data_IF_014708150681
#
_entry.id   IF_014708150681
#
_cell.length_a   1.000
_cell.length_b   1.000
_cell.length_c   1.000
_cell.angle_alpha   90.00
_cell.angle_beta   90.00
_cell.angle_gamma   90.00
#
_symmetry.space_group_name_H-M   'P 1'
#
loop_
_entity.id
_entity.type
_entity.pdbx_description
1 polymer ?
#
# COMPACT_ATOMS: atom_id res chain seq x y z
N UNK A 1 25.32 -8.88 -6.58
CA UNK A 1 26.12 -10.21 -6.67
C UNK A 1 27.08 -10.38 -7.95
N UNK A 2 28.53 -10.62 -8.02
CA UNK A 2 29.06 -10.67 -9.32
C UNK A 2 29.88 -12.32 -9.31
N UNK A 3 28.87 -12.71 -10.60
CA UNK A 3 29.24 -14.20 -10.85
C UNK A 3 30.60 -14.01 -11.98
N UNK A 4 32.12 -14.25 -11.57
CA UNK A 4 33.09 -14.25 -12.06
C UNK A 4 33.43 -15.54 -12.82
N UNK A 5 33.54 -16.07 -14.05
CA UNK A 5 33.53 -17.07 -14.83
C UNK A 5 35.30 -16.95 -14.70
N UNK A 6 35.83 -18.09 -14.12
CA UNK A 6 37.19 -18.55 -13.91
C UNK A 6 37.51 -19.89 -14.66
N UNK A 7 36.27 -20.21 -15.69
CA UNK A 7 36.93 -21.28 -16.68
C UNK A 7 38.04 -20.76 -17.91
N UNK A 8 38.71 -21.37 -18.15
CA UNK A 8 39.59 -20.71 -19.48
C UNK A 8 38.69 -21.39 -20.97
N UNK A 9 37.38 -21.35 -20.39
CA UNK A 9 36.49 -22.27 -21.57
C UNK A 9 35.06 -21.10 -21.81
N UNK A 10 34.71 -21.37 -23.16
CA UNK A 10 33.05 -20.65 -23.46
C UNK A 10 31.86 -21.09 -22.65
N UNK A 11 30.69 -20.84 -21.60
CA UNK A 11 30.21 -21.20 -20.76
C UNK A 11 28.84 -21.25 -22.00
N UNK A 12 27.95 -22.38 -21.86
CA UNK A 12 26.77 -22.32 -22.63
C UNK A 12 25.42 -22.65 -22.14
N UNK A 13 24.25 -22.18 -22.16
CA UNK A 13 23.31 -22.52 -21.17
C UNK A 13 22.06 -22.74 -22.58
N UNK A 14 21.02 -23.17 -21.90
CA UNK A 14 19.68 -23.16 -22.41
C UNK A 14 18.79 -22.21 -21.92
N UNK A 15 18.45 -21.71 -23.31
CA UNK A 15 17.02 -20.62 -23.17
C UNK A 15 16.04 -20.90 -23.51
N UNK A 16 14.95 -20.71 -22.56
CA UNK A 16 13.78 -21.35 -22.89
C UNK A 16 12.90 -20.21 -23.75
N UNK A 17 12.39 -20.32 -25.06
CA UNK A 17 12.08 -19.38 -25.65
C UNK A 17 10.49 -19.66 -25.21
N UNK A 18 10.44 -18.36 -24.70
CA UNK A 18 9.37 -17.08 -24.98
C UNK A 18 9.67 -16.56 -25.79
N UNK A 19 8.86 -15.49 -27.05
CA UNK A 19 9.62 -14.59 -27.57
C UNK A 19 10.12 -13.33 -27.14
N UNK A 20 10.98 -12.64 -27.55
CA UNK A 20 11.52 -11.24 -27.38
C UNK A 20 12.79 -11.01 -26.90
N UNK A 21 13.85 -10.25 -27.26
CA UNK A 21 14.87 -9.57 -26.71
C UNK A 21 16.11 -9.72 -25.60
N UNK A 22 16.87 -9.21 -25.95
CA UNK A 22 18.15 -9.13 -24.48
C UNK A 22 18.09 -9.31 -24.05
N UNK A 23 17.18 -9.83 -23.42
CA UNK A 23 17.17 -10.10 -21.74
C UNK A 23 17.48 -11.51 -21.13
N UNK A 24 17.79 -12.37 -21.71
CA UNK A 24 18.50 -13.33 -21.58
C UNK A 24 19.43 -14.05 -20.00
N UNK A 25 19.41 -13.03 -19.48
CA UNK A 25 20.08 -13.05 -18.35
C UNK A 25 18.78 -12.66 -16.97
N UNK A 26 17.37 -13.04 -17.48
CA UNK A 26 16.40 -12.78 -16.70
C UNK A 26 15.59 -14.23 -16.12
N UNK A 27 16.92 -15.30 -16.50
CA UNK A 27 16.60 -16.83 -15.67
C UNK A 27 17.97 -17.07 -14.70
N UNK A 28 18.89 -16.14 -13.94
CA UNK A 28 20.05 -16.32 -12.61
C UNK A 28 19.41 -16.32 -11.58
N UNK A 29 18.61 -17.54 -11.30
CA UNK A 29 19.31 -18.46 -11.36
C UNK A 29 18.14 -19.95 -12.04
N UNK A 30 18.67 -20.94 -12.56
CA UNK A 30 17.52 -22.09 -12.40
C UNK A 30 17.28 -22.54 -12.05
N UNK A 31 17.45 -22.74 -10.38
CA UNK A 31 16.55 -23.06 -9.49
C UNK A 31 17.28 -21.88 -8.22
N UNK A 32 16.55 -22.09 -7.33
CA UNK A 32 17.04 -21.30 -5.87
C UNK A 32 16.59 -22.47 -4.53
N UNK A 33 18.38 -22.81 -3.98
CA UNK A 33 18.65 -24.10 -3.02
C UNK A 33 17.87 -23.38 -1.81
N UNK A 34 18.07 -24.06 -0.96
CA UNK A 34 17.53 -23.90 0.67
C UNK A 34 18.32 -24.79 1.34
N UNK A 35 19.33 -24.33 2.22
CA UNK A 35 19.79 -25.48 2.74
C UNK A 35 18.84 -25.98 4.07
N UNK A 36 18.69 -27.61 4.23
CA UNK A 36 17.81 -27.83 4.80
C UNK A 36 18.49 -29.17 5.54
N UNK A 37 18.68 -29.89 7.10
CA UNK A 37 19.27 -30.74 7.36
C UNK A 37 20.88 -30.69 6.58
N UNK A 38 21.61 -30.01 6.58
CA UNK A 38 23.01 -30.11 6.12
C UNK A 38 22.77 -30.12 4.28
N UNK A 39 21.42 -30.62 3.64
CA UNK A 39 21.51 -30.60 2.24
C UNK A 39 21.10 -29.73 1.73
N UNK A 40 21.41 -29.49 0.29
CA UNK A 40 20.62 -28.53 -0.36
C UNK A 40 19.69 -28.83 -1.21
N UNK A 41 18.51 -28.36 -1.02
CA UNK A 41 17.68 -28.72 -1.82
C UNK A 41 16.72 -27.77 -3.24
N UNK A 42 16.19 -28.33 -3.89
CA UNK A 42 15.58 -27.31 -4.49
C UNK A 42 14.49 -26.80 -4.56
N UNK A 43 14.00 -25.38 -4.49
CA UNK A 43 12.79 -24.89 -4.26
C UNK A 43 12.34 -24.65 -5.53
N UNK A 44 11.22 -25.21 -5.90
CA UNK A 44 10.12 -24.79 -6.64
C UNK A 44 10.11 -23.18 -6.74
N UNK A 45 10.63 -22.07 -7.39
CA UNK A 45 10.20 -20.59 -6.92
C UNK A 45 8.65 -20.98 -7.59
N UNK A 46 7.46 -19.90 -7.69
CA UNK A 46 6.43 -19.70 -8.00
C UNK A 46 6.07 -19.26 -9.28
N UNK A 47 6.73 -19.86 -10.70
CA UNK A 47 7.21 -19.39 -11.96
C UNK A 47 5.60 -19.19 -11.91
N UNK A 48 4.89 -17.98 -12.70
CA UNK A 48 3.69 -17.10 -13.55
C UNK A 48 4.48 -17.48 -15.01
N UNK A 49 4.60 -18.65 -15.09
CA UNK A 49 4.97 -18.51 -16.94
C UNK A 49 3.69 -18.90 -17.25
N UNK A 50 2.91 -17.95 -18.23
CA UNK A 50 2.04 -17.96 -19.29
C UNK A 50 1.14 -18.82 -19.17
N UNK A 51 -0.22 -19.33 -18.62
CA UNK A 51 -1.01 -19.76 -19.06
C UNK A 51 -0.99 -20.26 -20.81
N UNK A 52 -0.76 -22.34 -20.97
CA UNK A 52 -1.06 -22.74 -22.11
C UNK A 52 -0.52 -22.52 -23.22
N UNK A 53 0.48 -21.85 -23.66
CA UNK A 53 1.78 -21.84 -24.16
C UNK A 53 3.15 -22.59 -24.06
N UNK A 54 3.18 -23.62 -24.39
CA UNK A 54 4.42 -24.16 -23.96
C UNK A 54 5.58 -23.49 -24.22
N UNK A 55 6.60 -23.55 -23.11
CA UNK A 55 7.95 -22.85 -23.25
C UNK A 55 8.44 -24.04 -23.84
N UNK A 56 8.67 -23.76 -24.97
CA UNK A 56 9.84 -24.51 -26.00
C UNK A 56 11.47 -24.35 -25.50
N UNK A 57 12.16 -25.14 -25.31
CA UNK A 57 13.49 -25.37 -24.69
C UNK A 57 14.24 -24.94 -26.07
N UNK A 58 15.08 -24.05 -26.16
CA UNK A 58 15.56 -23.72 -27.37
C UNK A 58 16.76 -24.18 -26.54
N UNK A 59 17.45 -24.94 -28.24
CA UNK A 59 19.06 -25.35 -28.24
C UNK A 59 20.01 -24.20 -27.35
N UNK A 60 21.25 -24.75 -26.95
CA UNK A 60 22.07 -23.95 -25.73
C UNK A 60 22.68 -22.76 -26.81
N UNK A 61 23.08 -21.84 -26.66
CA UNK A 61 23.67 -20.33 -27.52
C UNK A 61 25.05 -20.34 -26.48
N UNK A 62 25.41 -19.49 -26.88
CA UNK A 62 27.02 -19.40 -26.75
C UNK A 62 26.91 -17.81 -26.07
N UNK A 63 27.39 -17.32 -24.90
CA UNK A 63 27.16 -16.16 -24.29
C UNK A 63 28.63 -15.72 -24.47
N UNK A 64 28.35 -14.47 -24.89
CA UNK A 64 29.42 -13.86 -24.62
C UNK A 64 28.99 -12.47 -23.62
N UNK A 65 29.78 -12.99 -22.06
CA UNK A 65 30.16 -12.65 -20.84
C UNK A 65 30.39 -11.02 -21.09
N UNK A 66 29.64 -10.18 -21.37
CA UNK A 66 30.19 -8.53 -21.29
C UNK A 66 29.63 -8.24 -20.39
N UNK A 67 30.78 -7.22 -19.16
CA UNK A 67 30.27 -6.89 -18.07
C UNK A 67 29.36 -5.74 -17.45
N UNK A 68 28.30 -5.11 -18.88
CA UNK A 68 27.93 -4.18 -18.59
C UNK A 68 26.86 -3.95 -18.19
N UNK A 69 25.89 -4.22 -17.91
CA UNK A 69 24.52 -4.93 -17.10
C UNK A 69 24.45 -4.30 -15.32
N UNK A 70 24.32 -3.72 -14.59
CA UNK A 70 23.91 -4.21 -13.49
C UNK A 70 22.02 -4.23 -13.39
N UNK A 71 21.81 -5.17 -12.86
CA UNK A 71 19.96 -5.55 -12.70
C UNK A 71 19.95 -6.37 -11.62
N UNK A 72 18.39 -5.86 -11.28
CA UNK A 72 18.34 -6.37 -10.37
C UNK A 72 17.02 -7.40 -10.41
N UNK A 73 16.97 -8.69 -9.65
CA UNK A 73 16.46 -9.65 -9.42
C UNK A 73 15.35 -9.68 -8.11
N UNK A 74 14.12 -9.47 -8.37
CA UNK A 74 13.46 -10.04 -7.36
C UNK A 74 12.86 -10.87 -6.94
N UNK A 75 13.35 -12.01 -6.02
CA UNK A 75 13.20 -13.42 -6.11
C UNK A 75 11.67 -13.49 -4.93
N UNK A 76 10.72 -14.10 -4.85
CA UNK A 76 9.86 -13.97 -4.07
C UNK A 76 10.19 -15.64 -2.75
N UNK A 77 11.06 -14.89 -1.68
CA UNK A 77 11.33 -16.51 -1.06
C UNK A 77 10.44 -17.08 0.01
N UNK A 78 9.54 -18.52 -0.45
CA UNK A 78 8.49 -18.29 0.66
C UNK A 78 8.97 -18.51 2.06
N UNK A 79 10.15 -18.74 2.85
CA UNK A 79 10.81 -18.91 4.24
C UNK A 79 12.09 -18.74 4.40
N UNK A 80 12.17 -18.15 5.61
CA UNK A 80 13.57 -18.38 5.56
C UNK A 80 14.65 -19.80 6.41
N UNK A 81 16.20 -19.25 5.76
CA UNK A 81 17.18 -20.12 5.93
C UNK A 81 18.27 -19.67 5.03
N UNK A 82 19.16 -20.57 5.20
CA UNK A 82 20.32 -20.16 4.00
C UNK A 82 20.14 -20.67 2.65
N UNK A 83 20.41 -19.52 1.48
CA UNK A 83 19.94 -19.83 0.68
C UNK A 83 21.00 -19.67 -0.10
N UNK A 84 21.47 -20.44 -1.63
CA UNK A 84 22.04 -20.14 -2.76
C UNK A 84 21.51 -20.13 -4.23
N UNK A 85 21.61 -19.31 -5.19
CA UNK A 85 21.58 -19.42 -6.45
C UNK A 85 22.25 -20.67 -6.78
N UNK A 86 21.69 -21.41 -7.61
CA UNK A 86 22.27 -22.66 -8.42
C UNK A 86 21.56 -21.95 -9.96
N UNK A 87 23.23 -22.10 -10.84
CA UNK A 87 23.16 -21.85 -12.50
C UNK A 87 23.47 -23.16 -12.79
N UNK A 88 22.92 -23.45 -13.83
CA UNK A 88 23.11 -24.80 -14.70
C UNK A 88 23.64 -24.56 -15.99
N UNK A 89 24.45 -24.93 -16.55
CA UNK A 89 25.73 -24.63 -17.63
C UNK A 89 26.38 -25.61 -18.13
N UNK A 90 26.36 -25.36 -19.54
CA UNK A 90 27.18 -26.43 -20.60
C UNK A 90 28.41 -26.27 -20.88
N UNK A 91 29.14 -27.54 -21.06
CA UNK A 91 30.69 -26.65 -21.83
C UNK A 91 30.71 -27.02 -23.11
N UNK A 92 31.25 -26.26 -24.21
CA UNK A 92 31.03 -26.27 -25.14
C UNK A 92 31.40 -27.98 -26.09
N UNK A 93 32.88 -28.37 -25.10
CA UNK A 93 32.95 -29.44 -25.88
C UNK A 93 32.31 -30.70 -25.07
N UNK A 94 31.21 -30.39 -24.40
CA UNK A 94 30.29 -31.24 -23.50
C UNK A 94 28.96 -30.69 -23.11
N UNK A 95 28.02 -30.98 -24.37
CA UNK A 95 26.75 -29.97 -24.03
C UNK A 95 25.86 -31.39 -23.39
N UNK A 96 25.71 -32.69 -23.33
CA UNK A 96 25.05 -33.32 -22.68
C UNK A 96 25.25 -33.77 -21.22
N UNK A 97 26.60 -32.55 -20.36
CA UNK A 97 26.70 -32.84 -19.03
C UNK A 97 26.66 -31.32 -18.29
N UNK A 98 25.49 -31.52 -17.46
CA UNK A 98 25.03 -30.20 -16.83
C UNK A 98 26.79 -30.03 -15.83
N UNK A 99 26.69 -28.66 -15.79
CA UNK A 99 27.92 -27.84 -14.94
C UNK A 99 27.31 -26.76 -13.74
N UNK A 100 27.30 -26.42 -12.67
CA UNK A 100 26.99 -25.96 -12.02
C UNK A 100 27.40 -25.21 -11.35
N UNK A 101 27.06 -23.37 -11.20
CA UNK A 101 27.68 -22.40 -10.38
C UNK A 101 27.04 -22.33 -9.19
N UNK A 102 27.53 -21.27 -8.45
CA UNK A 102 26.76 -21.32 -6.67
C UNK A 102 27.05 -19.77 -6.67
N UNK A 103 25.93 -19.09 -6.36
CA UNK A 103 26.27 -17.74 -5.24
C UNK A 103 26.95 -18.37 -3.88
N UNK A 104 27.16 -16.97 -3.62
CA UNK A 104 27.91 -16.81 -2.00
C UNK A 104 26.45 -17.51 -1.69
N UNK A 105 26.26 -18.22 -0.47
CA UNK A 105 25.60 -18.11 0.55
C UNK A 105 24.87 -16.69 0.83
N UNK A 106 23.38 -16.49 1.38
CA UNK A 106 22.88 -15.71 1.89
C UNK A 106 21.51 -16.27 2.76
N UNK A 107 21.60 -15.39 4.13
CA UNK A 107 20.60 -15.90 5.12
C UNK A 107 19.35 -14.98 4.93
N UNK A 108 17.97 -15.90 4.54
CA UNK A 108 17.08 -14.96 4.49
C UNK A 108 16.60 -15.17 6.08
N UNK A 109 16.45 -14.09 6.92
CA UNK A 109 15.78 -14.70 8.10
C UNK A 109 13.82 -14.45 7.98
N UNK A 110 13.19 -15.49 8.86
CA UNK A 110 11.94 -15.30 8.95
C UNK A 110 11.81 -14.13 9.81
N UNK A 111 11.38 -12.74 8.74
CA UNK A 111 10.41 -12.47 9.23
C UNK A 111 8.96 -12.93 10.10
N UNK A 112 9.10 -13.34 11.52
CA UNK A 112 8.06 -14.01 11.89
C UNK A 112 7.55 -13.47 12.56
N UNK A 113 6.31 -13.31 11.60
CA UNK A 113 4.88 -12.60 11.79
C UNK A 113 4.49 -11.15 11.15
N UNK A 114 3.85 -10.59 11.12
CA UNK A 114 3.60 -9.52 10.27
C UNK A 114 3.70 -8.18 10.51
N UNK A 115 4.28 -7.82 9.55
CA UNK A 115 4.94 -6.19 9.89
C UNK A 115 4.02 -5.29 9.09
N UNK A 116 3.65 -4.33 9.76
CA UNK A 116 2.93 -2.90 9.09
C UNK A 116 4.31 -1.80 9.20
N UNK A 117 4.58 -1.29 8.19
CA UNK A 117 5.51 0.00 8.13
C UNK A 117 4.35 1.14 7.54
N UNK A 118 4.57 2.37 7.77
CA UNK A 118 4.03 3.82 7.74
C UNK A 118 5.33 4.21 7.52
N UNK A 119 5.55 5.35 6.62
CA UNK A 119 6.26 6.29 6.38
C UNK A 119 6.10 7.77 7.46
N UNK A 120 4.88 7.31 8.35
CA UNK A 120 4.93 8.60 9.20
C UNK A 120 3.43 8.05 10.13
N UNK A 121 3.13 8.18 10.92
CA UNK A 121 1.95 8.14 12.27
C UNK A 121 1.50 9.25 12.34
N UNK A 122 1.20 10.38 11.72
CA UNK A 122 0.56 11.63 11.98
C UNK A 122 -0.21 12.00 10.61
N UNK A 123 -0.88 12.31 9.85
CA UNK A 123 -1.69 12.49 8.99
C UNK A 123 -2.57 13.58 9.24
N UNK A 124 -2.64 14.52 7.58
CA UNK A 124 -3.75 15.81 7.79
C UNK A 124 -4.83 15.01 7.24
N UNK A 125 -6.13 15.52 7.71
CA UNK A 125 -7.29 15.13 7.28
C UNK A 125 -7.26 15.45 5.47
N UNK A 126 -7.62 14.07 4.53
CA UNK A 126 -7.18 14.19 3.53
C UNK A 126 -5.82 14.03 2.80
N UNK A 127 -4.98 14.16 3.78
CA UNK A 127 -4.00 12.87 3.20
C UNK A 127 -3.84 11.86 2.73
N UNK A 128 -2.78 11.24 1.65
CA UNK A 128 -3.50 9.91 1.84
C UNK A 128 -2.23 9.32 2.58
N UNK A 129 -2.88 7.72 2.95
CA UNK A 129 -2.15 7.23 3.80
C UNK A 129 -1.68 6.20 3.91
N UNK A 130 0.15 6.02 3.33
CA UNK A 130 0.65 5.26 2.65
C UNK A 130 0.77 4.11 3.10
N UNK A 131 0.81 2.92 3.44
CA UNK A 131 1.47 1.65 4.62
C UNK A 131 1.88 0.52 3.54
N UNK A 132 2.50 -0.05 4.35
CA UNK A 132 3.08 -1.44 3.64
C UNK A 132 2.82 -2.72 4.75
N UNK A 133 2.26 -3.88 4.26
CA UNK A 133 2.01 -5.23 5.19
C UNK A 133 2.64 -6.34 4.56
N UNK A 134 3.92 -6.73 4.90
CA UNK A 134 4.83 -7.71 4.73
C UNK A 134 4.72 -8.80 6.00
N UNK A 135 4.21 -9.64 5.09
CA UNK A 135 4.04 -11.08 6.01
C UNK A 135 3.13 -12.07 5.40
N UNK A 136 2.75 -13.43 5.79
CA UNK A 136 1.59 -13.74 5.66
C UNK A 136 0.48 -14.18 6.30
N UNK A 137 -0.34 -13.64 5.68
CA UNK A 137 -2.04 -13.17 6.15
C UNK A 137 -2.83 -14.60 5.14
N UNK A 138 -4.40 -13.89 6.17
CA UNK A 138 -5.39 -14.53 5.09
C UNK A 138 -6.11 -14.04 4.51
N UNK A 139 -5.96 -14.27 2.99
CA UNK A 139 -6.74 -13.43 2.36
C UNK A 139 -8.46 -14.22 1.45
N UNK A 140 -9.07 -13.72 1.21
CA UNK A 140 -10.39 -13.48 0.38
C UNK A 140 -11.01 -13.09 -0.62
N UNK A 141 -10.88 -13.69 -1.46
CA UNK A 141 -11.34 -12.76 -3.18
C UNK A 141 -12.13 -11.50 -2.81
N UNK A 142 -13.05 -11.16 -1.61
CA UNK A 142 -13.87 -10.13 -1.54
C UNK A 142 -13.22 -9.32 -0.57
N UNK A 143 -12.77 -9.39 0.14
CA UNK A 143 -11.94 -8.55 1.68
C UNK A 143 -10.80 -8.50 1.47
N UNK A 144 -10.35 -7.12 2.14
CA UNK A 144 -8.95 -6.67 2.60
C UNK A 144 -8.31 -7.59 3.44
N UNK A 145 -7.01 -7.49 3.19
CA UNK A 145 -6.53 -8.50 4.49
C UNK A 145 -5.77 -7.78 5.52
N UNK A 146 -6.53 -6.77 5.62
CA UNK A 146 -6.60 -5.76 7.23
C UNK A 146 -7.93 -4.80 7.30
N UNK A 147 -8.01 -4.70 8.25
CA UNK A 147 -9.39 -3.58 8.84
C UNK A 147 -8.29 -1.94 8.87
N UNK A 148 -9.09 -1.16 9.07
CA UNK A 148 -8.63 0.11 9.77
C UNK A 148 -10.31 0.32 10.71
N UNK A 149 -9.65 0.51 12.05
CA UNK A 149 -10.28 0.63 13.36
C UNK A 149 -10.12 1.82 13.57
N UNK A 150 -11.50 2.92 13.79
CA UNK A 150 -11.21 3.77 15.20
C UNK A 150 -10.76 3.73 16.52
N UNK A 151 -10.47 4.55 17.31
CA UNK A 151 -9.92 4.11 18.96
C UNK A 151 -11.26 3.75 19.62
N UNK A 152 -12.54 3.87 19.14
CA UNK A 152 -13.90 3.33 19.61
C UNK A 152 -14.24 2.14 20.00
N UNK A 153 -13.25 1.26 18.32
CA UNK A 153 -13.34 0.17 18.44
C UNK A 153 -13.76 -0.49 17.16
N UNK A 154 -14.69 1.11 16.36
CA UNK A 154 -15.90 0.45 15.33
C UNK A 154 -14.74 0.77 13.45
N UNK A 155 -15.07 -0.32 12.51
CA UNK A 155 -14.26 -0.47 11.62
C UNK A 155 -15.18 0.56 10.91
N UNK A 156 -13.50 0.87 10.12
CA UNK A 156 -13.99 1.86 8.81
C UNK A 156 -14.61 1.12 7.96
N UNK A 157 -15.59 1.58 7.07
CA UNK A 157 -16.16 0.86 6.55
C UNK A 157 -15.13 1.06 4.87
N UNK A 158 -14.60 0.43 4.81
CA UNK A 158 -13.95 0.10 3.30
C UNK A 158 -14.33 -0.76 1.95
N UNK A 159 -14.66 -0.20 1.36
CA UNK A 159 -15.28 -1.13 0.50
C UNK A 159 -13.83 -1.89 -0.57
N UNK A 160 -13.49 -3.08 -0.94
CA UNK A 160 -12.29 -3.60 -2.14
C UNK A 160 -13.48 -3.66 -3.28
N UNK A 161 -13.14 -2.92 -4.51
CA UNK A 161 -13.67 -3.13 -5.64
C UNK A 161 -12.80 -3.70 -6.39
N UNK A 162 -13.63 -4.88 -7.32
CA UNK A 162 -12.49 -5.60 -8.58
C UNK A 162 -12.54 -4.77 -9.33
N UNK A 163 -11.37 -5.19 -10.43
CA UNK A 163 -11.91 -4.44 -11.72
C UNK A 163 -12.25 -5.78 -13.02
N UNK A 164 -13.53 -5.70 -12.52
CA UNK A 164 -13.96 -6.56 -13.49
C UNK A 164 -15.19 -5.97 -14.04
N UNK A 165 -15.80 -6.68 -15.67
CA UNK A 165 -16.69 -5.83 -16.40
C UNK A 165 -18.03 -6.07 -15.86
N UNK A 166 -18.30 -6.91 -14.48
CA UNK A 166 -19.17 -7.46 -13.49
C UNK A 166 -19.53 -6.30 -12.78
N UNK A 167 -18.83 -5.29 -12.46
CA UNK A 167 -19.12 -4.87 -11.30
C UNK A 167 -19.96 -2.97 -11.84
N UNK A 168 -20.54 -3.14 -13.12
CA UNK A 168 -21.75 -1.84 -13.32
C UNK A 168 -22.51 -1.83 -12.31
N UNK A 169 -22.83 -1.44 -11.70
CA UNK A 169 -23.82 -0.85 -10.65
C UNK A 169 -24.46 0.05 -11.03
N UNK A 170 -25.97 0.74 -11.02
CA UNK A 170 -26.41 1.79 -11.25
C UNK A 170 -26.88 2.61 -9.23
N UNK A 171 -26.22 3.47 -9.31
CA UNK A 171 -26.41 4.82 -8.32
C UNK A 171 -27.77 5.18 -8.63
N UNK A 172 -28.45 5.09 -7.86
CA UNK A 172 -29.89 6.54 -8.16
C UNK A 172 -29.50 7.36 -7.13
N UNK A 173 -29.69 8.64 -7.26
CA UNK A 173 -29.61 10.00 -6.65
C UNK A 173 -30.71 11.18 -6.82
N UNK A 174 -31.24 11.96 -6.11
CA UNK A 174 -32.05 12.67 -5.87
C UNK A 174 -31.21 14.25 -6.71
N UNK A 175 -31.82 14.27 -7.98
CA UNK A 175 -31.41 15.82 -8.83
C UNK A 175 -32.69 16.93 -9.05
N UNK A 176 -32.89 17.81 -8.35
CA UNK A 176 -33.92 18.43 -8.52
C UNK A 176 -35.10 17.83 -8.35
N UNK A 177 -35.36 17.19 -6.93
CA UNK A 177 -36.60 16.30 -6.73
C UNK A 177 -36.79 14.77 -8.01
N UNK A 178 -36.16 14.90 -8.64
CA UNK A 178 -35.97 13.56 -9.93
C UNK A 178 -35.18 12.69 -9.33
N UNK A 179 -35.75 11.28 -9.71
CA UNK A 179 -34.61 10.16 -9.16
C UNK A 179 -33.80 10.31 -10.89
N UNK A 180 -32.31 10.12 -10.80
CA UNK A 180 -31.47 10.00 -11.44
C UNK A 180 -31.11 8.91 -11.45
N UNK A 181 -30.33 7.85 -12.30
CA UNK A 181 -29.83 6.55 -12.48
C UNK A 181 -28.38 7.14 -13.24
N UNK A 182 -27.79 6.68 -12.57
CA UNK A 182 -26.02 7.15 -13.46
C UNK A 182 -25.29 5.53 -13.14
N UNK A 183 -24.93 5.41 -14.19
CA UNK A 183 -23.87 3.93 -14.17
C UNK A 183 -22.73 4.28 -13.65
N UNK A 184 -22.17 3.36 -12.47
CA UNK A 184 -21.04 3.86 -11.83
C UNK A 184 -20.30 2.71 -11.88
N UNK A 185 -19.02 2.59 -11.89
CA UNK A 185 -17.74 2.11 -11.81
C UNK A 185 -17.12 2.35 -11.10
N UNK A 186 -17.40 1.25 -9.96
CA UNK A 186 -17.08 0.79 -8.78
C UNK A 186 -15.25 1.40 -9.34
N UNK A 187 -14.68 2.20 -8.32
CA UNK A 187 -13.11 2.17 -8.39
C UNK A 187 -12.62 1.47 -7.47
N UNK A 188 -11.87 0.27 -7.73
CA UNK A 188 -10.21 -0.29 -6.79
C UNK A 188 -9.63 1.05 -6.50
N UNK A 189 -9.74 1.41 -5.00
CA UNK A 189 -9.05 2.10 -4.45
C UNK A 189 -7.44 1.50 -3.67
N UNK A 190 -7.14 -0.11 -3.45
CA UNK A 190 -6.41 -0.22 -2.63
C UNK A 190 -5.13 -0.77 -3.42
N UNK A 191 -5.14 -1.75 -4.58
CA UNK A 191 -3.90 -1.95 -4.67
C UNK A 191 -4.49 -2.62 -6.68
N UNK A 192 -3.70 -2.54 -7.66
CA UNK A 192 -3.70 -2.66 -8.93
C UNK A 192 -3.86 -4.41 -9.11
N UNK A 193 -2.98 -5.44 -8.24
CA UNK A 193 -3.08 -6.47 -8.04
C UNK A 193 -4.45 -7.39 -7.38
N UNK A 194 -5.10 -6.96 -6.95
CA UNK A 194 -5.88 -7.79 -5.93
C UNK A 194 -7.53 -7.41 -6.71
N UNK A 195 -7.60 -7.00 -7.68
CA UNK A 195 -8.63 -6.36 -8.56
C UNK A 195 -8.86 -7.42 -9.84
N UNK A 196 -8.20 -8.45 -10.31
CA UNK A 196 -8.21 -9.01 -11.01
C UNK A 196 -9.01 -10.47 -10.52
N UNK A 197 -10.36 -10.46 -11.39
CA UNK A 197 -11.43 -11.57 -11.43
C UNK A 197 -12.36 -12.05 -10.40
N UNK A 198 -12.97 -10.91 -10.28
CA UNK A 198 -14.09 -11.10 -8.66
C UNK A 198 -15.29 -11.95 -9.75
N UNK A 199 -15.17 -13.63 -9.00
CA UNK A 199 -15.83 -14.05 -8.95
C UNK A 199 -16.58 -13.99 -7.46
N UNK A 200 -18.27 -14.81 -8.12
CA UNK A 200 -19.14 -14.37 -6.43
C UNK A 200 -18.67 -15.93 -6.09
N UNK A 201 -17.65 -16.34 -6.14
CA UNK A 201 -17.22 -17.19 -5.44
C UNK A 201 -16.22 -16.95 -4.49
N UNK A 202 -16.57 -17.00 -3.04
CA UNK A 202 -15.64 -16.28 -1.79
C UNK A 202 -14.27 -17.50 -2.09
N UNK A 203 -13.35 -17.51 -2.46
CA UNK A 203 -11.89 -18.07 -2.69
C UNK A 203 -11.31 -17.62 -1.57
N UNK A 204 -10.72 -18.25 -0.47
CA UNK A 204 -9.96 -17.31 0.93
C UNK A 204 -8.69 -18.62 1.07
N UNK A 205 -7.99 -18.16 0.81
CA UNK A 205 -6.10 -18.73 1.09
C UNK A 205 -5.07 -18.60 1.62
N UNK A 206 -3.86 -19.01 2.50
CA UNK A 206 -3.31 -18.60 3.34
C UNK A 206 -2.24 -17.99 2.35
N UNK A 207 -1.79 -16.71 2.01
CA UNK A 207 -0.28 -16.52 1.02
C UNK A 207 0.59 -15.17 2.28
N UNK A 208 1.72 -15.42 1.42
CA UNK A 208 2.45 -14.30 1.37
C UNK A 208 2.48 -12.96 1.03
N UNK A 209 1.92 -12.05 1.73
CA UNK A 209 2.07 -10.48 0.86
C UNK A 209 3.02 -9.28 1.64
N UNK A 210 3.95 -8.52 0.31
CA UNK A 210 4.46 -7.97 0.58
C UNK A 210 4.21 -6.57 -0.70
N UNK A 211 3.20 -5.91 0.13
CA UNK A 211 2.55 -4.95 -1.23
C UNK A 211 2.28 -3.15 0.10
N UNK A 212 2.42 -2.43 -0.93
CA UNK A 212 1.99 -1.11 -0.26
C UNK A 212 0.50 -1.08 -0.93
N UNK A 213 -0.30 -0.41 -0.01
CA UNK A 213 -1.66 0.05 0.36
C UNK A 213 -1.65 1.56 0.46
N UNK A 214 -2.68 1.86 -0.36
CA UNK A 214 -2.81 3.78 -0.36
C UNK A 214 -4.19 3.79 -0.12
N UNK A 215 -4.97 4.86 1.49
CA UNK A 215 -6.02 4.92 1.58
C UNK A 215 -6.13 6.37 1.50
N UNK A 216 -7.33 6.93 1.16
CA UNK A 216 -7.59 8.63 1.01
C UNK A 216 -8.61 9.15 2.08
N UNK A 217 -8.08 8.21 2.88
CA UNK A 217 -8.98 8.61 4.07
C UNK A 217 -10.84 8.97 4.09
N UNK A 218 -11.15 8.13 3.29
CA UNK A 218 -12.49 7.90 2.94
C UNK A 218 -13.27 6.63 3.59
N UNK A 219 -14.28 7.10 4.34
CA UNK A 219 -15.48 5.41 4.46
C UNK A 219 -16.74 5.98 3.50
N UNK A 220 -17.27 4.21 3.26
CA UNK A 220 -18.60 4.34 2.60
C UNK A 220 -19.62 4.58 3.94
N UNK A 221 -19.94 5.71 3.89
CA UNK A 221 -21.44 6.05 4.99
C UNK A 221 -22.98 5.54 3.84
N UNK A 222 -23.87 4.99 4.35
CA UNK A 222 -25.05 4.88 3.78
C UNK A 222 -25.81 5.92 4.30
N UNK A 223 -26.09 6.62 3.53
CA UNK A 223 -27.23 7.94 3.12
C UNK A 223 -28.66 7.49 3.07
N UNK A 224 -29.75 8.07 3.78
CA UNK A 224 -31.11 7.74 3.24
C UNK A 224 -31.62 8.97 2.62
N UNK A 225 -32.41 9.45 1.79
CA UNK A 225 -32.85 10.42 1.02
C UNK A 225 -34.31 10.35 0.58
N UNK A 226 -35.08 11.30 1.05
CA UNK A 226 -36.32 11.04 0.12
C UNK A 226 -36.74 11.87 -1.10
N UNK A 227 -36.42 11.21 -1.97
CA UNK A 227 -37.02 11.84 -3.61
C UNK A 227 -38.34 11.35 -4.50
N UNK A 228 -38.88 12.21 -4.64
CA UNK A 228 -40.41 11.89 -5.30
C UNK A 228 -41.23 10.94 -4.35
N UNK A 229 -41.21 11.41 -3.69
CA UNK A 229 -42.32 10.43 -2.44
C UNK A 229 -41.60 9.23 -1.85
N UNK A 230 -40.22 8.59 -2.95
CA UNK A 230 -39.74 7.58 -2.37
C UNK A 230 -38.29 7.58 -1.84
N UNK A 231 -38.01 6.74 -0.58
CA UNK A 231 -37.23 6.56 -0.01
C UNK A 231 -35.91 5.89 -0.80
N UNK A 232 -34.44 6.84 -0.97
CA UNK A 232 -33.46 5.63 -1.74
C UNK A 232 -32.44 5.62 -0.68
N UNK A 233 -31.63 4.71 -1.06
CA UNK A 233 -30.41 4.21 -0.14
C UNK A 233 -29.43 4.64 -0.99
N UNK A 234 -28.06 5.26 -0.61
CA UNK A 234 -27.22 5.20 -1.27
C UNK A 234 -25.92 5.52 -0.05
N UNK A 235 -25.11 4.81 -0.78
CA UNK A 235 -23.64 4.78 -0.28
C UNK A 235 -22.37 6.10 -1.16
N UNK A 236 -22.56 6.94 0.08
CA UNK A 236 -21.38 8.41 -0.30
C UNK A 236 -20.05 7.92 0.79
N UNK A 237 -18.81 8.58 -0.62
CA UNK A 237 -17.68 8.48 0.29
C UNK A 237 -17.35 9.69 0.61
N UNK A 238 -17.34 9.64 2.43
CA UNK A 238 -16.77 10.84 3.94
C UNK A 238 -16.03 10.35 3.75
N UNK A 239 -15.13 11.32 4.35
CA UNK A 239 -14.06 11.88 4.93
C UNK A 239 -14.27 11.41 6.24
N UNK A 240 -13.21 10.06 6.83
CA UNK A 240 -13.25 10.29 8.37
C UNK A 240 -13.05 11.16 9.68
N UNK A 241 -13.68 11.24 11.16
CA UNK A 241 -13.40 11.91 11.49
C UNK A 241 -11.61 11.90 11.80
N UNK A 242 -11.62 12.95 12.46
CA UNK A 242 -10.00 13.16 13.09
C UNK A 242 -10.39 12.47 14.42
N UNK A 243 -8.94 12.05 14.44
CA UNK A 243 -8.77 10.76 15.75
C UNK A 243 -7.55 10.09 15.30
N UNK A 244 -7.17 9.11 16.60
CA UNK A 244 -6.18 7.52 16.55
C UNK A 244 -7.33 6.91 15.45
N UNK A 245 -6.49 5.99 15.53
CA UNK A 245 -7.27 5.10 14.59
C UNK A 245 -5.49 3.99 14.04
N UNK A 246 -6.14 2.43 14.06
CA UNK A 246 -5.35 1.66 13.92
C UNK A 246 -5.31 0.46 12.13
N UNK A 247 -4.38 -0.04 11.70
CA UNK A 247 -4.12 -0.80 11.17
C UNK A 247 -4.18 -2.10 12.04
N UNK A 248 -5.29 -3.22 11.35
CA UNK A 248 -5.33 -4.25 11.90
C UNK A 248 -5.51 -5.62 10.99
N UNK A 249 -4.13 -6.41 11.16
CA UNK A 249 -3.88 -7.15 10.51
C UNK A 249 -4.01 -8.70 11.28
N UNK A 250 -4.64 -9.53 10.37
CA UNK A 250 -4.12 -11.32 10.94
C UNK A 250 -3.21 -11.73 10.51
N UNK A 251 -2.45 -11.99 12.18
CA UNK A 251 -1.19 -12.82 11.63
C UNK A 251 -1.49 -14.37 12.00
N UNK A 252 -1.45 -15.14 10.29
CA UNK A 252 -1.39 -16.72 10.21
C UNK A 252 -0.90 -17.37 11.02
N UNK A 253 0.52 -17.31 10.93
CA UNK A 253 1.70 -17.67 11.32
C UNK A 253 1.28 -17.76 12.94
N UNK A 254 1.08 -16.43 13.56
CA UNK A 254 1.54 -16.74 15.22
C UNK A 254 -0.77 -16.78 15.70
N UNK A 255 -1.65 -17.12 14.59
CA UNK A 255 -2.81 -16.92 15.07
C UNK A 255 -2.97 -15.32 16.08
N UNK A 256 -2.53 -14.57 15.76
CA UNK A 256 -2.94 -13.39 16.47
C UNK A 256 -3.03 -12.29 15.93
N UNK A 257 -3.52 -10.96 16.38
CA UNK A 257 -3.53 -9.37 15.62
C UNK A 257 -2.46 -8.95 15.58
N UNK A 258 -2.00 -8.27 14.29
CA UNK A 258 -0.50 -7.33 14.38
C UNK A 258 -1.71 -5.86 14.29
N UNK A 259 -1.13 -5.03 14.84
CA UNK A 259 -1.63 -3.45 14.96
C UNK A 259 -0.42 -2.62 14.55
N UNK A 260 -0.96 -1.74 14.36
CA UNK A 260 -0.23 -0.38 14.13
C UNK A 260 -1.16 0.57 13.68
N UNK A 261 -0.98 1.97 15.03
CA UNK A 261 -1.38 2.84 15.38
C UNK A 261 -1.08 4.04 14.29
N UNK A 262 -1.93 5.30 14.56
CA UNK A 262 -1.55 6.34 13.57
C UNK A 262 -2.89 7.59 14.20
N UNK A 263 -2.66 8.44 13.81
CA UNK A 263 -3.52 9.76 14.18
C UNK A 263 -4.09 10.32 12.31
N UNK A 264 -5.14 11.08 12.40
CA UNK A 264 -6.04 11.56 11.74
C UNK A 264 -6.22 12.88 12.21
N UNK A 265 -4.97 14.05 11.93
CA UNK A 265 -5.44 15.78 12.62
C UNK A 265 -6.34 17.01 11.52
N UNK A 266 -7.26 17.48 12.16
CA UNK A 266 -7.85 18.08 11.39
C UNK A 266 -7.26 19.03 10.45
N UNK A 267 -7.36 19.20 9.30
CA UNK A 267 -6.47 19.97 8.47
C UNK A 267 -6.97 21.29 8.64
N UNK A 268 -5.95 22.40 9.61
CA UNK A 268 -6.07 23.82 9.61
C UNK A 268 -6.74 24.28 8.22
N UNK A 269 -8.09 24.83 8.51
CA UNK A 269 -8.21 25.85 7.24
C UNK A 269 -7.22 26.75 6.89
N UNK A 270 -7.00 26.43 5.36
CA UNK A 270 -5.76 26.96 4.92
C UNK A 270 -6.23 28.84 5.10
N UNK A 271 -7.22 29.14 5.13
CA UNK A 271 -7.45 30.62 5.49
C UNK A 271 -7.61 31.23 7.01
N UNK A 272 -7.60 29.93 8.01
CA UNK A 272 -7.07 30.27 9.28
C UNK A 272 -5.30 30.62 9.33
N UNK A 273 -4.68 32.12 10.16
CA UNK A 273 -3.72 32.54 10.13
C UNK A 273 -3.23 32.53 11.87
N UNK A 274 -2.01 32.05 12.07
CA UNK A 274 -1.64 32.11 13.00
C UNK A 274 -0.24 33.52 13.09
N UNK A 275 -0.28 34.57 13.69
CA UNK A 275 0.74 35.47 13.86
C UNK A 275 1.86 34.82 14.70
N UNK A 276 1.51 33.38 15.18
CA UNK A 276 2.64 33.16 16.07
C UNK A 276 2.97 34.34 17.38
N UNK A 277 2.52 35.61 17.76
CA UNK A 277 2.86 36.59 19.13
C UNK A 277 2.63 35.53 20.19
N UNK A 278 3.87 36.71 20.54
CA UNK A 278 3.85 35.59 22.31
C UNK A 278 2.77 36.05 23.00
N UNK A 279 2.74 35.00 23.84
CA UNK A 279 1.61 34.72 24.78
C UNK A 279 2.22 33.80 26.26
N UNK A 280 1.79 33.94 27.21
CA UNK A 280 1.61 33.33 28.54
C UNK A 280 0.37 32.52 29.01
N UNK A 281 -0.60 33.03 28.53
CA UNK A 281 -1.88 31.72 28.74
C UNK A 281 -2.78 32.08 27.56
N UNK A 282 -3.94 31.34 27.38
CA UNK A 282 -4.89 31.38 26.33
C UNK A 282 -5.18 32.78 26.49
N UNK A 283 -5.98 33.76 27.35
CA UNK A 283 -6.40 34.70 27.54
C UNK A 283 -5.57 36.10 26.53
N UNK A 284 -4.31 35.75 26.16
CA UNK A 284 -3.35 36.66 25.41
C UNK A 284 -3.71 36.39 24.44
N UNK A 285 -4.11 35.64 23.76
CA UNK A 285 -4.51 35.22 22.29
C UNK A 285 -6.02 35.24 22.05
N UNK A 286 -6.51 36.09 20.71
CA UNK A 286 -7.77 36.35 20.60
C UNK A 286 -7.93 36.21 18.55
N UNK A 287 -9.29 35.71 18.38
CA UNK A 287 -9.77 35.81 16.80
C UNK A 287 -9.59 37.23 16.42
N UNK A 288 -8.48 37.94 16.17
CA UNK A 288 -8.78 39.03 14.82
C UNK A 288 -8.51 39.03 13.64
N UNK A 289 -8.48 40.11 12.83
CA UNK A 289 -8.99 40.18 11.15
C UNK A 289 -10.13 39.98 11.12
N UNK A 290 -11.22 40.37 9.91
CA UNK A 290 -12.33 40.72 9.82
C UNK A 290 -13.60 39.44 10.01
N UNK A 291 -13.22 38.15 9.96
CA UNK A 291 -13.89 37.17 10.06
C UNK A 291 -13.89 36.54 11.44
N UNK A 292 -12.88 37.07 12.00
CA UNK A 292 -11.80 36.04 13.10
C UNK A 292 -10.82 35.27 13.14
N UNK A 293 -10.55 35.22 11.22
CA UNK A 293 -9.82 34.25 11.14
C UNK A 293 -8.12 34.14 11.26
N UNK A 294 -7.85 35.66 11.66
CA UNK A 294 -5.96 35.02 12.56
C UNK A 294 -6.00 35.07 13.97
N UNK A 295 -5.53 34.13 14.56
CA UNK A 295 -4.97 33.88 15.68
C UNK A 295 -3.99 34.72 15.76
N UNK A 296 -4.09 36.05 16.91
CA UNK A 296 -3.15 37.14 17.21
C UNK A 296 -2.78 37.15 18.61
N UNK A 297 -1.74 37.58 19.49
CA UNK A 297 -1.78 38.06 20.41
C UNK A 297 -2.32 39.43 20.84
N UNK A 298 -2.64 39.60 22.19
CA UNK A 298 -2.93 41.30 22.45
C UNK A 298 -1.51 42.24 22.65
N UNK A 299 -0.46 41.31 22.92
CA UNK A 299 1.08 42.16 22.89
C UNK A 299 1.10 42.79 21.24
N UNK A 300 0.63 42.39 20.30
CA UNK A 300 0.87 42.74 18.88
C UNK A 300 0.12 43.72 18.31
N UNK A 301 0.60 44.31 17.22
CA UNK A 301 -0.62 45.48 16.73
C UNK A 301 -1.72 44.70 15.72
N UNK A 302 -2.53 45.18 15.77
CA UNK A 302 -4.15 44.35 14.99
C UNK A 302 -3.71 43.94 13.58
N UNK A 303 -3.50 42.57 13.41
CA UNK A 303 -3.91 42.55 11.79
C UNK A 303 -5.05 42.43 11.68
N UNK A 304 -5.41 43.09 10.20
CA UNK A 304 -6.52 42.81 9.22
C UNK A 304 -6.70 42.24 8.38
N UNK A 305 -7.55 41.66 8.08
CA UNK A 305 -7.55 40.93 6.46
C UNK A 305 -8.65 40.82 5.83
N UNK A 306 -9.00 40.85 4.65
CA UNK A 306 -10.31 41.16 3.48
C UNK A 306 -11.40 40.55 4.14
N UNK A 307 -12.66 41.09 4.52
CA UNK A 307 -14.18 40.77 5.09
C UNK A 307 -14.46 39.37 3.36
N UNK A 308 -13.67 38.76 4.36
CA UNK A 308 -14.52 37.53 3.53
C UNK A 308 -15.67 36.41 4.30
N UNK A 309 -16.76 36.10 4.18
CA UNK A 309 -17.94 35.99 4.78
C UNK A 309 -17.49 34.26 5.33
N UNK A 310 -16.52 33.96 5.85
CA UNK A 310 -16.18 32.27 6.40
C UNK A 310 -16.52 32.31 7.61
N UNK A 311 -17.10 31.48 7.81
CA UNK A 311 -17.47 30.98 9.37
C UNK A 311 -16.63 30.30 10.20
N UNK A 312 -15.43 30.55 10.85
CA UNK A 312 -14.88 29.89 11.74
C UNK A 312 -15.51 28.35 12.38
N UNK A 313 -14.61 27.01 11.88
CA UNK A 313 -15.14 25.41 11.67
C UNK A 313 -15.29 25.90 13.75
N UNK A 314 -16.49 25.38 14.46
CA UNK A 314 -17.07 25.83 15.83
C UNK A 314 -15.83 24.78 16.64
N UNK A 315 -14.93 23.64 16.21
CA UNK A 315 -13.45 23.27 16.50
C UNK A 315 -12.58 23.81 16.59
N UNK A 316 -12.16 24.72 16.33
CA UNK A 316 -10.92 25.65 16.21
C UNK A 316 -11.33 26.74 17.19
N UNK A 317 -9.88 27.03 17.87
CA UNK A 317 -9.54 27.74 19.16
C UNK A 317 -8.58 28.60 18.79
N UNK A 318 -8.28 30.00 19.28
CA UNK A 318 -7.32 30.78 19.08
C UNK A 318 -6.26 30.46 20.63
N UNK A 319 -5.15 29.66 20.62
CA UNK A 319 -4.69 29.46 22.01
C UNK A 319 -3.06 29.69 22.01
N UNK A 320 -2.58 29.83 23.34
CA UNK A 320 -1.58 29.70 23.49
C UNK A 320 -0.58 28.74 23.94
N UNK A 321 0.08 27.77 22.69
CA UNK A 321 0.84 27.05 22.85
C UNK A 321 2.36 27.40 22.74
N UNK A 322 3.32 26.47 23.21
CA UNK A 322 4.29 27.12 23.58
C UNK A 322 4.86 28.61 22.96
N UNK A 323 4.02 29.28 24.80
CA UNK A 323 4.09 30.56 24.37
C UNK A 323 3.72 31.72 22.54
N UNK A 324 3.11 30.85 21.97
CA UNK A 324 2.89 31.52 20.43
C UNK A 324 1.50 31.07 20.29
N UNK A 325 0.87 32.08 20.08
CA UNK A 325 -0.64 31.99 19.69
C UNK A 325 -1.01 31.70 18.48
N UNK A 326 -1.75 30.41 18.58
CA UNK A 326 -1.92 29.57 17.45
C UNK A 326 -3.33 29.32 17.28
N UNK A 327 -4.13 28.97 16.59
CA UNK A 327 -5.27 28.30 16.00
C UNK A 327 -4.80 26.96 16.27
N UNK A 328 -5.37 25.92 17.15
CA UNK A 328 -5.60 24.76 17.13
C UNK A 328 -7.23 24.29 17.44
N UNK A 329 -7.01 22.93 16.78
CA UNK A 329 -8.10 22.00 16.78
C UNK A 329 -8.32 21.50 18.18
N UNK A 330 -9.34 21.60 18.55
CA UNK A 330 -10.30 20.76 19.81
C UNK A 330 -10.70 19.22 19.01
N UNK A 331 -9.57 18.63 19.04
CA UNK A 331 -9.77 16.87 18.58
C UNK A 331 -9.75 16.48 20.06
N UNK A 332 -11.01 15.88 20.74
CA UNK A 332 -10.56 15.79 21.98
C UNK A 332 -9.71 14.77 22.15
N UNK A 333 -9.04 15.03 23.42
CA UNK A 333 -7.81 13.71 23.57
C UNK A 333 -8.56 12.39 24.15
#
# INVERSE_FOLDING_TARGET
>A
MIIKNNLNQSIWYEEQMGKVFDHCFLKLPSKVQKLENEKWDDIELPHKCCNELMCRIGSPIKLKLEPKTKREIELKIPSSGTYRLKFVYYLSNDTRKENYAYSNEFEIKAVNGITITMNKTVFLKGEKIDFRIDGKVHVCTNKLPFSIIKSDGEPVRLKHSCAGFVGSGVDQYCENGKIVSKRIYQLCNFSRKWCYGCSDLIACWDTYIHENFTWDQKEYVEITEVCDNRTIHREIKKFVPSGIYKIVVYDVVNQEYVESEFTIKAREPEWLISTYGKCKTDEDCYGGGCSGEICQSRFEEPQYSICIVRQIPANFYCRCIDGKCQWVSNTKK
#
